data_IF_425172416626
#
_entry.id   IF_425172416626
#
_cell.length_a   1.000
_cell.length_b   1.000
_cell.length_c   1.000
_cell.angle_alpha   90.00
_cell.angle_beta   90.00
_cell.angle_gamma   90.00
#
_symmetry.space_group_name_H-M   'P 1'
#
loop_
_entity.id
_entity.type
_entity.pdbx_description
1 polymer ?
#
# COMPACT_ATOMS: atom_id res chain seq x y z
N UNK A 1 13.94 5.28 -8.01
CA UNK A 1 11.93 4.23 -8.12
C UNK A 1 12.18 3.03 -8.54
N UNK A 2 12.64 3.45 -10.18
CA UNK A 2 12.65 1.97 -11.17
C UNK A 2 13.21 1.34 -10.69
N UNK A 3 14.13 1.34 -10.29
CA UNK A 3 15.05 -0.11 -9.83
C UNK A 3 14.34 -0.92 -8.88
N UNK A 4 13.85 -0.44 -7.83
CA UNK A 4 12.68 -1.30 -6.97
C UNK A 4 11.76 -1.94 -7.91
N UNK A 5 10.84 -0.95 -8.61
CA UNK A 5 9.48 -1.56 -9.09
C UNK A 5 10.19 -2.58 -10.29
N UNK A 6 11.47 -2.05 -11.18
CA UNK A 6 12.18 -3.81 -11.77
C UNK A 6 12.26 -4.63 -11.22
N UNK A 7 12.62 -4.35 -10.22
CA UNK A 7 13.21 -5.61 -9.25
C UNK A 7 12.16 -6.37 -8.75
N UNK A 8 11.20 -6.02 -8.42
CA UNK A 8 9.70 -6.60 -7.86
C UNK A 8 9.23 -7.13 -9.20
N UNK A 9 8.95 -6.80 -10.26
CA UNK A 9 9.08 -7.47 -11.54
C UNK A 9 9.40 -8.65 -11.61
N UNK A 10 10.86 -8.40 -11.97
CA UNK A 10 11.91 -9.33 -11.79
C UNK A 10 12.03 -10.76 -10.21
N UNK A 11 11.38 -10.17 -9.38
CA UNK A 11 11.28 -11.24 -8.54
C UNK A 11 9.61 -11.90 -8.65
N UNK A 12 8.71 -10.96 -9.10
CA UNK A 12 7.96 -12.16 -9.03
C UNK A 12 7.71 -12.84 -10.36
N UNK A 13 8.37 -12.71 -11.08
CA UNK A 13 8.41 -13.72 -12.44
C UNK A 13 9.78 -14.46 -11.95
N UNK A 14 10.48 -14.70 -11.24
CA UNK A 14 11.87 -15.59 -10.69
C UNK A 14 10.77 -16.41 -9.32
N UNK A 15 10.15 -15.92 -8.59
CA UNK A 15 9.23 -16.65 -7.58
C UNK A 15 8.14 -17.66 -8.76
N UNK A 16 7.47 -16.99 -9.82
CA UNK A 16 6.73 -18.03 -10.67
C UNK A 16 7.53 -19.07 -11.49
N UNK A 17 8.68 -19.03 -11.77
CA UNK A 17 9.78 -19.60 -12.94
C UNK A 17 9.81 -20.69 -12.19
N UNK A 18 10.60 -20.52 -10.90
CA UNK A 18 10.87 -21.44 -9.60
C UNK A 18 9.85 -22.23 -9.25
N UNK A 19 8.64 -21.86 -8.92
CA UNK A 19 7.11 -22.43 -8.67
C UNK A 19 7.13 -23.17 -9.98
N UNK A 20 7.39 -23.07 -11.01
CA UNK A 20 7.40 -23.73 -12.37
C UNK A 20 7.75 -24.95 -11.98
N UNK A 21 9.43 -24.50 -11.69
CA UNK A 21 10.53 -25.80 -12.33
C UNK A 21 10.19 -26.94 -11.09
N UNK A 22 9.84 -26.55 -9.56
CA UNK A 22 9.45 -27.12 -8.54
C UNK A 22 8.19 -28.36 -8.31
N UNK A 23 7.16 -27.74 -9.43
CA UNK A 23 6.25 -28.02 -9.85
C UNK A 23 5.06 -27.96 -8.59
N UNK A 24 5.61 -27.02 -7.82
CA UNK A 24 4.80 -26.44 -6.43
C UNK A 24 5.38 -25.07 -5.95
N UNK A 25 3.96 -24.30 -5.95
CA UNK A 25 4.57 -23.28 -4.93
C UNK A 25 4.97 -23.19 -4.22
N UNK A 26 6.21 -21.93 -4.47
CA UNK A 26 7.59 -21.38 -3.70
C UNK A 26 6.90 -21.29 -2.05
N UNK A 27 5.70 -20.79 -2.08
CA UNK A 27 5.26 -20.04 -1.12
C UNK A 27 4.72 -21.33 0.12
N UNK A 28 4.05 -22.08 -0.62
CA UNK A 28 3.29 -23.13 0.02
C UNK A 28 4.89 -23.52 0.59
N UNK A 29 5.75 -24.94 -0.28
CA UNK A 29 6.65 -25.42 -0.21
C UNK A 29 7.42 -25.00 1.42
N UNK A 30 7.68 -23.68 0.98
CA UNK A 30 8.85 -23.20 2.32
C UNK A 30 7.55 -22.90 3.50
N UNK A 31 6.57 -22.56 3.28
CA UNK A 31 5.69 -21.92 4.07
C UNK A 31 5.69 -20.77 4.25
N UNK A 32 4.45 -20.11 4.70
CA UNK A 32 4.03 -18.81 4.35
C UNK A 32 4.84 -17.99 5.07
N UNK A 33 5.07 -18.18 6.53
CA UNK A 33 5.37 -17.50 7.55
C UNK A 33 7.33 -17.51 7.48
N UNK A 34 7.54 -18.86 7.01
CA UNK A 34 8.92 -18.50 6.57
C UNK A 34 9.12 -17.41 5.14
N UNK A 35 8.53 -17.73 4.33
CA UNK A 35 8.50 -16.80 3.11
C UNK A 35 8.46 -15.51 3.47
N UNK A 36 7.68 -15.35 4.57
CA UNK A 36 7.83 -13.18 4.98
C UNK A 36 8.87 -13.12 5.75
N UNK A 37 9.31 -14.31 6.43
CA UNK A 37 10.85 -14.08 7.33
C UNK A 37 11.86 -13.52 6.33
N UNK A 38 12.12 -14.66 5.14
CA UNK A 38 12.78 -14.61 4.35
C UNK A 38 12.69 -13.43 3.35
N UNK A 39 11.47 -12.81 2.90
CA UNK A 39 11.30 -11.84 2.03
C UNK A 39 11.91 -10.25 3.47
N UNK A 40 11.34 -10.55 4.29
CA UNK A 40 12.04 -9.16 5.01
C UNK A 40 13.65 -9.36 5.40
N UNK A 41 14.54 -10.49 5.81
CA UNK A 41 15.86 -10.60 5.25
C UNK A 41 16.24 -10.06 4.51
N UNK A 42 15.99 -10.28 3.19
CA UNK A 42 16.36 -9.87 1.80
C UNK A 42 16.16 -8.14 1.89
N UNK A 43 14.92 -7.87 1.98
CA UNK A 43 14.43 -6.38 2.39
C UNK A 43 15.91 -5.50 3.45
N UNK A 44 15.87 -6.24 4.17
CA UNK A 44 17.05 -6.19 5.60
C UNK A 44 18.47 -5.98 4.66
N UNK A 45 18.77 -6.75 4.03
CA UNK A 45 20.01 -6.94 3.31
C UNK A 45 20.22 -5.86 2.39
N UNK A 46 19.34 -5.60 1.66
CA UNK A 46 18.96 -4.53 0.62
C UNK A 46 19.34 -3.29 1.08
N UNK A 47 18.68 -3.08 2.16
CA UNK A 47 18.62 -1.11 3.19
C UNK A 47 19.85 -1.34 3.47
N UNK A 48 20.59 -2.50 4.38
CA UNK A 48 21.63 -1.87 4.94
C UNK A 48 22.89 -1.60 3.70
N UNK A 49 22.71 -1.94 2.36
CA UNK A 49 23.70 -1.68 1.48
C UNK A 49 23.88 0.00 1.29
N UNK A 50 23.05 0.68 2.00
CA UNK A 50 22.93 1.75 1.56
C UNK A 50 23.99 2.84 2.63
N UNK A 51 24.28 1.69 3.89
CA UNK A 51 25.03 2.62 5.12
C UNK A 51 26.89 2.34 3.98
N UNK A 52 27.14 1.46 3.50
CA UNK A 52 28.01 1.72 2.32
C UNK A 52 28.08 2.36 1.08
N UNK A 53 26.94 2.24 0.74
CA UNK A 53 26.69 3.02 -0.69
C UNK A 53 26.99 4.79 -0.21
N UNK A 54 26.42 4.82 0.82
CA UNK A 54 26.82 6.07 0.89
C UNK A 54 28.17 7.04 1.63
N UNK A 55 28.88 6.13 2.26
CA UNK A 55 30.11 6.12 2.35
C UNK A 55 30.95 6.06 1.18
N UNK A 56 30.87 5.15 0.15
CA UNK A 56 31.88 5.28 -1.30
C UNK A 56 31.04 6.49 -1.44
N UNK A 57 29.55 7.25 -1.61
CA UNK A 57 29.55 8.43 -2.84
C UNK A 57 28.61 7.30 -4.08
N UNK A 58 28.57 6.10 -4.16
CA UNK A 58 28.30 5.39 -5.30
C UNK A 58 26.75 5.05 -5.37
N UNK A 59 26.16 5.40 -6.06
CA UNK A 59 25.00 5.78 -7.20
C UNK A 59 24.92 4.02 -7.45
N UNK A 60 25.02 3.66 -8.15
CA UNK A 60 25.52 2.02 -7.85
C UNK A 60 25.11 1.42 -7.15
N UNK A 61 25.84 1.22 -6.05
CA UNK A 61 25.04 0.57 -5.03
C UNK A 61 23.89 0.72 -4.47
N UNK A 62 23.87 2.14 -4.27
CA UNK A 62 22.31 2.72 -4.10
C UNK A 62 21.33 1.85 -4.73
N UNK A 63 21.16 1.97 -6.43
CA UNK A 63 20.40 1.44 -7.14
C UNK A 63 20.29 0.08 -6.50
N UNK A 64 21.54 -0.71 -6.39
CA UNK A 64 21.55 -2.54 -6.25
C UNK A 64 21.13 -2.35 -4.57
N UNK A 65 21.35 -1.73 -3.74
CA UNK A 65 20.35 -2.15 -2.83
C UNK A 65 18.50 -2.16 -2.81
N UNK A 66 18.51 -0.71 -3.63
CA UNK A 66 17.00 -0.83 -3.98
C UNK A 66 15.96 -2.02 -4.69
N UNK A 67 16.65 -2.51 -6.01
CA UNK A 67 16.77 -3.65 -6.58
C UNK A 67 16.40 -4.71 -5.44
N UNK A 68 17.55 -5.04 -4.67
CA UNK A 68 17.69 -6.32 -3.57
C UNK A 68 16.36 -5.97 -2.70
N UNK A 69 16.06 -4.42 -2.11
CA UNK A 69 14.74 -4.44 -1.91
C UNK A 69 13.16 -4.79 -2.44
N UNK A 70 13.69 -4.07 -3.33
CA UNK A 70 12.35 -4.82 -4.28
C UNK A 70 12.01 -6.33 -4.66
N UNK A 71 13.06 -7.19 -4.92
CA UNK A 71 13.44 -8.51 -4.56
C UNK A 71 12.56 -9.22 -3.12
N UNK A 72 13.00 -8.88 -2.33
CA UNK A 72 12.31 -9.07 -1.00
C UNK A 72 10.99 -8.43 -1.01
N UNK A 73 10.22 -7.40 -1.33
CA UNK A 73 9.39 -6.90 -1.02
C UNK A 73 8.24 -7.64 -2.03
N UNK A 74 8.87 -8.18 -2.99
CA UNK A 74 7.92 -9.02 -4.12
C UNK A 74 7.70 -10.65 -3.94
N UNK A 75 8.56 -10.89 -2.61
CA UNK A 75 8.21 -12.10 -2.13
C UNK A 75 7.42 -11.77 -1.17
N UNK A 76 7.23 -10.92 0.28
CA UNK A 76 6.59 -10.22 0.80
C UNK A 76 4.89 -10.01 0.27
N UNK A 77 4.73 -9.44 -0.44
CA UNK A 77 3.81 -8.89 -1.17
C UNK A 77 3.03 -10.73 -1.93
N UNK A 78 4.02 -11.43 -2.19
CA UNK A 78 3.09 -12.62 -2.84
C UNK A 78 2.92 -13.14 -1.90
N UNK A 79 3.69 -12.96 -0.68
CA UNK A 79 3.13 -14.62 0.47
C UNK A 79 1.97 -14.03 1.03
N UNK A 80 1.88 -12.66 1.60
CA UNK A 80 1.47 -11.60 2.58
C UNK A 80 -0.05 -12.09 2.07
N UNK A 81 -0.79 -11.26 0.87
CA UNK A 81 -1.89 -11.80 0.26
C UNK A 81 -2.80 -12.39 0.61
N UNK A 82 -2.03 -13.84 0.02
CA UNK A 82 -2.57 -15.58 0.20
C UNK A 82 -2.85 -15.58 1.88
N UNK A 83 -1.79 -15.13 2.61
CA UNK A 83 -1.75 -15.81 3.59
C UNK A 83 -3.07 -15.09 4.68
N UNK A 84 -2.80 -13.80 4.30
CA UNK A 84 -4.23 -13.02 5.01
C UNK A 84 -5.99 -13.54 5.06
N UNK A 85 -5.86 -13.90 3.24
CA UNK A 85 -7.00 -14.43 2.98
C UNK A 85 -7.13 -15.88 3.70
N UNK A 86 -6.19 -16.74 3.57
CA UNK A 86 -6.27 -17.94 4.49
C UNK A 86 -6.62 -17.88 6.19
N UNK A 87 -6.61 -17.01 6.71
CA UNK A 87 -6.33 -16.40 8.16
C UNK A 87 -7.64 -16.46 8.73
N UNK A 88 -8.57 -16.83 8.21
CA UNK A 88 -10.81 -16.83 8.23
C UNK A 88 -11.80 -17.61 7.06
N UNK A 89 -12.79 -17.02 7.44
CA UNK A 89 -13.60 -17.62 7.33
C UNK A 89 -13.59 -17.39 5.19
N UNK A 90 -14.18 -18.21 4.49
CA UNK A 90 -14.18 -17.83 2.84
C UNK A 90 -14.70 -16.26 2.54
N UNK A 91 -16.07 -16.47 3.30
CA UNK A 91 -16.96 -15.45 3.19
C UNK A 91 -16.81 -13.62 3.52
N UNK A 92 -15.61 -13.76 4.63
CA UNK A 92 -14.49 -12.56 4.82
C UNK A 92 -13.25 -12.11 3.64
N UNK A 93 -12.95 -13.34 3.13
CA UNK A 93 -11.47 -13.33 2.44
C UNK A 93 -11.27 -12.12 1.89
N UNK A 94 -11.72 -11.40 1.29
CA UNK A 94 -11.93 -9.89 0.68
C UNK A 94 -11.61 -9.04 0.96
N UNK A 95 -12.69 -8.60 2.56
CA UNK A 95 -12.27 -8.09 3.47
C UNK A 95 -11.30 -8.35 4.14
N UNK A 96 -10.54 -9.02 4.39
CA UNK A 96 -9.05 -9.03 4.80
C UNK A 96 -8.17 -8.59 4.09
N UNK A 97 -8.48 -8.70 2.76
CA UNK A 97 -7.41 -8.54 1.65
C UNK A 97 -7.43 -6.87 1.95
N UNK A 98 -8.18 -6.52 1.70
CA UNK A 98 -8.29 -5.15 1.70
C UNK A 98 -8.23 -4.44 2.96
N UNK A 99 -8.31 -4.90 4.30
CA UNK A 99 -8.21 -4.37 5.67
C UNK A 99 -6.19 -4.33 5.36
N UNK A 100 -5.82 -5.42 5.14
CA UNK A 100 -4.43 -5.86 5.33
C UNK A 100 -3.56 -4.52 4.19
N UNK A 101 -4.45 -4.28 2.84
CA UNK A 101 -4.09 -3.27 2.04
C UNK A 101 -4.43 -1.93 2.64
N UNK A 102 -5.42 -1.62 3.65
CA UNK A 102 -5.12 -0.46 4.64
C UNK A 102 -4.16 -0.41 5.71
N UNK A 103 -3.71 -1.36 6.44
CA UNK A 103 -2.66 -1.62 7.13
C UNK A 103 -1.21 -0.75 6.35
N UNK A 104 -1.37 -1.18 5.00
CA UNK A 104 -0.18 -0.76 3.55
C UNK A 104 -0.40 0.81 3.70
N UNK A 105 -1.29 0.97 3.50
CA UNK A 105 -1.36 2.62 3.10
C UNK A 105 -1.72 3.26 4.48
N UNK A 106 -1.67 2.69 5.75
CA UNK A 106 -1.45 3.48 7.16
C UNK A 106 0.07 3.76 7.10
N UNK A 107 0.82 3.67 6.74
CA UNK A 107 2.40 2.98 6.23
C UNK A 107 2.84 4.22 5.42
N UNK A 108 2.22 4.00 4.40
CA UNK A 108 2.56 5.24 2.92
C UNK A 108 2.00 6.46 3.74
N UNK A 109 0.77 6.46 4.42
CA UNK A 109 -0.07 7.69 4.59
C UNK A 109 1.65 8.59 6.02
N UNK A 110 1.91 7.70 6.90
CA UNK A 110 3.06 8.16 7.94
C UNK A 110 4.32 8.19 7.53
N UNK A 111 4.49 7.62 6.36
CA UNK A 111 6.01 7.82 5.83
C UNK A 111 6.89 8.88 5.28
N UNK A 112 6.16 9.50 5.19
CA UNK A 112 6.85 10.88 4.04
C UNK A 112 7.16 11.71 5.93
N UNK A 113 6.21 12.05 7.01
CA UNK A 113 6.94 11.80 8.43
C UNK A 113 7.48 11.49 9.14
N UNK A 114 7.31 10.23 8.79
CA UNK A 114 9.11 9.16 9.37
C UNK A 114 10.16 9.94 8.42
N UNK A 115 10.24 9.69 7.57
CA UNK A 115 11.71 10.17 6.33
C UNK A 115 12.09 11.56 6.53
N UNK A 116 10.97 12.79 6.99
CA UNK A 116 11.41 13.73 7.22
C UNK A 116 12.15 13.65 8.30
N UNK A 117 11.03 13.77 9.56
CA UNK A 117 12.03 12.79 10.76
C UNK A 117 13.20 12.90 11.08
N UNK A 118 13.41 11.78 10.17
CA UNK A 118 14.73 11.36 10.67
C UNK A 118 15.55 11.27 9.56
N UNK A 119 15.50 11.86 8.14
CA UNK A 119 16.20 12.70 7.61
C UNK A 119 16.79 13.92 7.97
N UNK A 120 15.96 14.77 8.07
CA UNK A 120 15.96 16.49 8.36
C UNK A 120 16.16 16.86 9.84
N UNK A 121 15.86 15.78 10.84
CA UNK A 121 16.25 15.90 12.25
C UNK A 121 14.19 16.92 12.73
N UNK A 122 13.86 17.33 12.12
CA UNK A 122 12.58 17.83 12.36
C UNK A 122 11.36 17.66 11.13
N UNK A 123 10.21 17.34 11.87
CA UNK A 123 8.78 17.25 11.04
C UNK A 123 8.88 17.89 9.30
N UNK A 124 9.34 19.26 9.59
CA UNK A 124 9.16 20.10 8.19
C UNK A 124 10.33 19.75 7.55
N UNK A 125 11.10 18.84 7.78
CA UNK A 125 12.19 18.91 6.54
C UNK A 125 13.25 19.80 5.96
N UNK A 126 13.59 21.05 7.35
CA UNK A 126 13.72 22.57 6.54
C UNK A 126 15.88 22.15 6.85
N UNK A 127 16.48 21.40 7.00
CA UNK A 127 17.38 20.80 6.71
C UNK A 127 18.48 20.87 5.41
N UNK A 128 19.73 20.73 4.71
CA UNK A 128 19.88 20.64 3.54
C UNK A 128 20.21 19.16 3.68
N UNK A 129 19.57 18.78 2.70
CA UNK A 129 20.22 16.80 2.12
C UNK A 129 21.33 17.02 2.24
N UNK A 130 21.91 15.88 2.92
CA UNK A 130 23.51 15.19 2.61
C UNK A 130 23.07 13.63 2.46
N UNK A 131 23.96 13.11 1.50
CA UNK A 131 24.21 11.60 0.97
C UNK A 131 24.12 11.16 2.73
N UNK A 132 25.18 12.01 3.79
CA UNK A 132 25.39 11.31 4.61
C UNK A 132 24.05 11.46 6.29
N UNK A 133 23.06 12.05 5.46
CA UNK A 133 21.78 11.99 6.15
C UNK A 133 21.32 10.63 5.74
N UNK A 134 21.47 10.13 4.87
CA UNK A 134 20.41 8.64 4.89
C UNK A 134 21.45 7.69 5.80
N UNK A 135 22.24 7.13 5.99
CA UNK A 135 23.04 6.35 6.68
C UNK A 135 22.55 5.70 7.80
N UNK A 136 21.59 6.95 8.78
CA UNK A 136 21.28 6.25 10.06
C UNK A 136 19.61 5.74 10.23
N UNK A 137 19.04 6.95 9.14
CA UNK A 137 17.28 5.82 8.67
C UNK A 137 17.78 4.48 8.16
N UNK A 138 18.77 4.37 7.11
CA UNK A 138 18.45 3.14 6.40
C UNK A 138 19.21 2.20 7.17
N UNK A 139 20.15 2.37 7.94
CA UNK A 139 20.45 1.52 9.23
C UNK A 139 19.03 1.04 10.15
N UNK A 140 18.22 2.02 10.57
CA UNK A 140 17.12 1.99 11.65
C UNK A 140 16.28 1.38 10.84
N UNK A 141 16.02 1.36 9.59
CA UNK A 141 15.18 0.51 8.79
C UNK A 141 15.19 -1.12 8.33
N UNK A 142 16.45 -1.33 8.23
CA UNK A 142 17.23 -2.26 8.05
C UNK A 142 17.03 -3.54 9.46
N UNK A 143 17.20 -2.49 10.57
CA UNK A 143 17.10 -3.26 11.85
C UNK A 143 15.89 -2.98 12.14
N UNK A 144 14.70 -2.39 11.76
CA UNK A 144 13.36 -2.99 11.70
C UNK A 144 12.64 -4.02 10.72
N UNK A 145 13.46 -4.26 9.58
CA UNK A 145 13.27 -5.40 9.32
C UNK A 145 13.36 -6.49 9.89
N UNK A 146 14.51 -6.71 10.36
CA UNK A 146 15.32 -7.95 11.03
C UNK A 146 14.62 -8.37 12.75
N UNK A 147 13.95 -7.16 13.21
CA UNK A 147 13.28 -7.21 14.37
C UNK A 147 11.71 -8.05 13.82
N UNK A 148 11.00 -7.13 13.00
CA UNK A 148 9.83 -7.60 12.50
C UNK A 148 9.99 -8.87 11.85
N UNK A 149 10.81 -9.77 11.46
CA UNK A 149 11.44 -10.72 10.89
C UNK A 149 11.46 -12.15 11.94
N UNK A 150 12.34 -11.61 13.25
CA UNK A 150 12.27 -12.19 14.26
C UNK A 150 10.97 -12.55 14.72
N UNK A 151 10.51 -11.35 14.94
CA UNK A 151 9.48 -11.40 15.83
C UNK A 151 8.15 -12.57 15.16
N UNK A 152 8.32 -12.28 13.79
CA UNK A 152 7.25 -13.07 12.98
C UNK A 152 7.78 -14.36 12.84
N UNK A 153 9.47 -15.11 12.91
CA UNK A 153 9.55 -16.19 13.29
C UNK A 153 8.85 -17.09 14.60
N UNK A 154 8.93 -15.90 15.46
CA UNK A 154 8.68 -16.81 16.61
C UNK A 154 7.24 -16.41 16.87
N UNK A 155 6.62 -15.54 16.41
CA UNK A 155 4.96 -15.40 16.32
C UNK A 155 4.10 -16.89 16.00
N UNK A 156 2.92 -17.42 17.03
CA UNK A 156 1.91 -18.20 16.25
C UNK A 156 1.13 -18.07 14.79
N UNK A 157 1.73 -17.30 14.16
CA UNK A 157 1.30 -17.02 12.56
C UNK A 157 1.30 -18.55 12.21
N UNK A 158 0.72 -19.42 11.45
CA UNK A 158 1.13 -20.68 10.83
C UNK A 158 1.65 -20.47 9.87
N UNK A 159 2.66 -21.76 9.50
CA UNK A 159 3.56 -21.77 8.73
C UNK A 159 2.64 -22.13 7.39
N UNK A 160 1.82 -23.17 7.80
CA UNK A 160 0.60 -23.95 6.52
C UNK A 160 -0.20 -23.59 7.20
N UNK A 161 -0.92 -22.73 6.74
CA UNK A 161 -2.59 -22.26 7.29
C UNK A 161 -3.42 -23.67 6.48
N UNK A 162 -4.28 -24.07 7.49
CA UNK A 162 -5.46 -25.03 7.03
C UNK A 162 -6.24 -25.02 5.94
N UNK A 163 -6.66 -25.61 4.84
CA UNK A 163 -7.11 -25.74 3.73
C UNK A 163 -8.41 -25.20 3.69
N UNK A 164 -8.75 -25.15 4.82
CA UNK A 164 -10.39 -24.72 5.82
C UNK A 164 -11.07 -24.25 4.58
N UNK A 165 -10.40 -22.97 4.11
CA UNK A 165 -10.90 -22.30 3.00
C UNK A 165 -10.53 -22.18 1.45
N UNK A 166 -9.85 -23.20 0.97
CA UNK A 166 -9.23 -23.98 0.02
C UNK A 166 -9.72 -25.34 -0.62
N UNK A 167 -10.67 -25.85 0.18
CA UNK A 167 -11.61 -27.14 -0.26
C UNK A 167 -12.32 -27.19 -1.79
N UNK A 168 -12.04 -25.98 -2.07
CA UNK A 168 -12.59 -25.92 -3.81
C UNK A 168 -11.63 -26.70 -4.44
N UNK A 169 -10.69 -27.26 -4.20
CA UNK A 169 -9.64 -27.63 -4.84
C UNK A 169 -9.27 -29.36 -5.10
N UNK A 170 -10.43 -30.32 -4.70
CA UNK A 170 -10.25 -31.84 -4.67
C UNK A 170 -10.88 -32.20 -6.07
N UNK A 171 -11.05 -31.49 -7.03
CA UNK A 171 -11.61 -31.82 -8.08
C UNK A 171 -10.47 -30.83 -9.20
N UNK A 172 -8.81 -30.95 -9.11
CA UNK A 172 -7.88 -30.57 -9.75
C UNK A 172 -8.08 -31.92 -11.66
N UNK A 173 -9.11 -31.09 -12.40
CA UNK A 173 -8.96 -31.27 -13.78
C UNK A 173 -7.60 -29.60 -13.65
N UNK A 174 -6.35 -30.54 -14.67
CA UNK A 174 -5.27 -30.29 -14.92
C UNK A 174 -5.09 -28.66 -15.71
N UNK A 175 -6.13 -27.83 -15.16
CA UNK A 175 -6.68 -26.84 -16.36
C UNK A 175 -5.96 -25.41 -15.54
N UNK A 176 -4.78 -24.77 -16.29
CA UNK A 176 -4.16 -23.63 -16.42
C UNK A 176 -5.24 -22.62 -15.58
N UNK A 177 -4.94 -22.41 -14.42
CA UNK A 177 -5.56 -21.19 -14.09
C UNK A 177 -6.25 -19.62 -14.82
N UNK A 178 -4.91 -19.62 -16.26
CA UNK A 178 -5.19 -18.50 -16.75
C UNK A 178 -6.21 -19.15 -17.58
N UNK A 179 -6.99 -20.29 -17.82
CA UNK A 179 -8.14 -20.29 -18.63
C UNK A 179 -9.42 -19.35 -18.04
N UNK A 180 -9.08 -19.29 -17.09
CA UNK A 180 -10.33 -18.43 -16.62
C UNK A 180 -10.46 -16.74 -16.66
N UNK A 181 -11.44 -16.38 -17.59
CA UNK A 181 -11.82 -14.84 -18.36
C UNK A 181 -11.54 -14.35 -16.94
N UNK A 182 -12.06 -14.32 -16.10
CA UNK A 182 -12.33 -13.35 -14.83
C UNK A 182 -11.07 -13.24 -14.28
N UNK A 183 -10.00 -14.57 -14.10
CA UNK A 183 -8.54 -13.86 -13.53
C UNK A 183 -7.96 -13.14 -14.33
N UNK A 184 -7.84 -13.50 -15.62
CA UNK A 184 -6.75 -12.63 -17.07
C UNK A 184 -8.04 -11.13 -16.88
N UNK A 185 -9.08 -10.97 -16.72
CA UNK A 185 -9.38 -9.31 -16.35
C UNK A 185 -9.62 -8.73 -15.23
N UNK A 186 -9.41 -9.72 -14.08
CA UNK A 186 -8.94 -9.41 -12.62
C UNK A 186 -7.46 -8.89 -12.73
N UNK A 187 -6.61 -9.56 -13.42
CA UNK A 187 -5.16 -9.41 -13.66
C UNK A 187 -4.73 -7.87 -14.36
N UNK A 188 -5.64 -7.86 -15.74
CA UNK A 188 -5.69 -6.33 -16.40
C UNK A 188 -6.26 -5.66 -15.49
N UNK A 189 -6.65 -5.60 -14.63
CA UNK A 189 -7.71 -4.42 -13.74
C UNK A 189 -6.47 -3.98 -12.71
N UNK A 190 -5.77 -5.18 -12.00
CA UNK A 190 -5.14 -4.54 -11.17
C UNK A 190 -3.84 -4.13 -11.55
N UNK A 191 -3.56 -3.98 -12.82
CA UNK A 191 -2.12 -3.63 -13.56
C UNK A 191 -2.69 -1.97 -13.76
N UNK A 192 -3.83 -2.16 -14.04
CA UNK A 192 -4.01 -0.49 -14.99
C UNK A 192 -4.31 0.28 -13.37
N UNK A 193 -4.91 -0.86 -12.23
CA UNK A 193 -4.94 0.17 -10.99
C UNK A 193 -3.62 0.59 -10.55
N UNK A 194 -3.07 -0.87 -10.22
CA UNK A 194 -1.28 0.34 -9.65
C UNK A 194 -0.53 0.98 -10.62
N UNK A 195 -0.75 1.09 -11.82
CA UNK A 195 -0.20 2.05 -13.09
C UNK A 195 -0.55 3.43 -12.49
N UNK A 196 -2.11 3.62 -12.45
CA UNK A 196 -2.37 4.66 -12.14
C UNK A 196 -2.14 5.45 -10.73
N UNK A 197 -2.02 3.99 -10.00
CA UNK A 197 -2.05 4.68 -8.11
C UNK A 197 -0.48 5.02 -8.05
N UNK A 198 0.34 4.50 -8.80
CA UNK A 198 1.60 4.80 -8.78
C UNK A 198 1.95 5.82 -9.47
N UNK A 199 1.85 5.56 -10.99
CA UNK A 199 1.78 7.19 -11.73
C UNK A 199 1.58 8.41 -11.16
N UNK A 200 0.39 8.21 -10.70
CA UNK A 200 -0.67 9.42 -9.91
C UNK A 200 0.41 10.25 -8.83
N UNK A 201 0.65 9.26 -7.93
CA UNK A 201 1.86 9.58 -6.60
C UNK A 201 2.92 9.98 -6.68
N UNK A 202 4.01 9.47 -7.98
CA UNK A 202 4.87 9.67 -8.57
C UNK A 202 4.79 10.90 -9.12
N UNK A 203 4.24 11.64 -9.52
CA UNK A 203 3.96 12.62 -10.64
C UNK A 203 3.36 13.69 -10.15
N UNK A 204 2.54 13.53 -8.95
CA UNK A 204 1.91 14.74 -7.95
C UNK A 204 2.58 15.69 -7.63
N UNK A 205 3.55 15.38 -7.18
CA UNK A 205 4.73 16.61 -6.61
C UNK A 205 5.44 17.90 -7.68
N UNK A 206 5.78 16.98 -8.69
CA UNK A 206 6.14 17.38 -9.80
C UNK A 206 5.00 18.37 -10.60
N UNK A 207 3.87 17.72 -10.47
CA UNK A 207 2.56 18.78 -11.44
C UNK A 207 2.13 19.84 -10.10
N UNK A 208 2.57 19.74 -9.03
CA UNK A 208 2.01 20.99 -8.03
C UNK A 208 3.07 21.98 -8.37
N UNK A 209 4.35 21.41 -8.57
CA UNK A 209 5.09 22.63 -8.35
C UNK A 209 5.87 23.23 -9.76
N UNK A 210 5.46 22.33 -10.52
CA UNK A 210 5.26 23.04 -12.17
C UNK A 210 4.29 23.58 -12.44
N UNK A 211 2.85 23.46 -11.78
CA UNK A 211 2.39 23.51 -12.74
C UNK A 211 0.69 24.79 -11.60
N UNK A 212 1.51 24.03 -10.48
CA UNK A 212 0.48 25.40 -9.31
C UNK A 212 1.41 25.99 -8.81
N UNK A 213 2.57 26.47 -8.94
CA UNK A 213 3.47 26.99 -7.86
C UNK A 213 3.84 26.86 -6.37
N UNK A 214 3.54 25.76 -6.25
CA UNK A 214 3.32 25.18 -4.46
C UNK A 214 5.44 25.07 -4.40
N UNK A 215 5.40 25.41 -3.26
CA UNK A 215 6.80 24.83 -2.67
C UNK A 215 6.61 23.65 -2.02
N UNK A 216 8.41 23.09 -2.66
CA UNK A 216 8.25 21.45 -1.69
C UNK A 216 7.93 21.38 -0.65
N UNK A 217 8.26 21.62 0.45
CA UNK A 217 7.46 21.82 1.55
C UNK A 217 6.69 21.47 1.82
N UNK A 218 5.53 22.47 0.81
CA UNK A 218 4.07 22.23 1.16
C UNK A 218 2.84 21.24 0.50
N UNK A 219 4.17 21.04 -0.69
CA UNK A 219 3.16 19.38 -1.29
C UNK A 219 3.21 17.88 -0.60
N UNK A 220 3.92 17.84 0.44
CA UNK A 220 3.73 16.35 1.63
C UNK A 220 2.76 16.65 1.46
N UNK A 221 1.78 17.08 2.78
CA UNK A 221 0.23 17.17 2.94
C UNK A 221 -0.40 16.40 1.84
N UNK A 222 -0.53 16.76 0.60
CA UNK A 222 -1.05 16.23 -0.80
C UNK A 222 -0.43 15.26 -0.81
N UNK A 223 0.54 14.53 -0.82
CA UNK A 223 0.76 13.29 -1.10
C UNK A 223 0.56 12.73 0.42
N UNK A 224 0.35 12.98 1.86
CA UNK A 224 -0.08 12.13 2.64
C UNK A 224 -1.36 12.14 2.28
N UNK A 225 -2.23 12.85 1.75
CA UNK A 225 -3.93 12.93 1.67
C UNK A 225 -4.23 11.74 0.53
N UNK A 226 -3.50 11.98 -0.37
CA UNK A 226 -3.34 10.72 -1.89
C UNK A 226 -3.20 9.60 -0.71
N UNK A 227 -2.68 8.84 -0.31
CA UNK A 227 -2.36 7.73 0.35
C UNK A 227 -3.32 7.69 1.33
N UNK A 228 -3.91 8.61 2.13
CA UNK A 228 -4.98 8.72 3.38
C UNK A 228 -6.07 8.67 2.66
N UNK A 229 -6.83 8.78 1.08
CA UNK A 229 -7.61 8.60 0.49
C UNK A 229 -8.04 7.10 0.18
N UNK A 230 -6.86 6.14 0.13
CA UNK A 230 -6.77 5.00 -0.15
C UNK A 230 -6.87 4.28 1.18
N UNK A 231 -6.27 4.43 2.46
CA UNK A 231 -6.75 3.83 3.67
C UNK A 231 -7.89 4.25 4.12
N UNK A 232 -8.65 5.55 4.32
CA UNK A 232 -9.83 5.95 4.27
C UNK A 232 -10.98 4.89 3.55
N UNK A 233 -10.73 4.24 2.38
CA UNK A 233 -11.59 3.67 1.57
C UNK A 233 -11.11 2.11 1.77
N UNK A 234 -10.35 1.72 2.16
CA UNK A 234 -9.81 0.38 2.60
C UNK A 234 -9.92 0.10 3.96
N UNK A 235 -9.95 0.62 5.04
CA UNK A 235 -10.53 0.82 6.31
C UNK A 235 -12.17 0.30 5.91
N UNK A 236 -12.79 1.66 5.72
CA UNK A 236 -14.34 1.22 5.56
C UNK A 236 -14.70 0.21 5.06
N UNK A 237 -14.22 -0.44 3.81
CA UNK A 237 -14.49 -1.79 3.60
C UNK A 237 -13.74 -2.73 4.17
N UNK A 238 -12.84 -2.41 5.20
CA UNK A 238 -12.46 -3.21 6.14
C UNK A 238 -13.71 -4.10 6.81
N UNK A 239 -14.40 -2.60 7.39
CA UNK A 239 -14.65 -3.22 8.27
C UNK A 239 -15.66 -4.61 8.52
N UNK A 240 -16.33 -5.41 7.84
CA UNK A 240 -17.18 -6.31 7.08
C UNK A 240 -16.24 -7.79 7.65
N UNK A 241 -14.78 -7.29 7.99
CA UNK A 241 -14.04 -8.75 7.97
C UNK A 241 -13.98 -9.11 9.62
N UNK A 242 -14.73 -7.88 10.11
CA UNK A 242 -14.95 -8.45 11.91
C UNK A 242 -16.32 -9.20 12.63
N UNK A 243 -17.02 -9.57 11.37
CA UNK A 243 -17.94 -10.25 11.23
C UNK A 243 -19.00 -9.66 12.66
N UNK A 244 -18.97 -7.92 12.50
CA UNK A 244 -20.13 -7.23 13.84
C UNK A 244 -21.37 -7.70 13.53
N UNK A 245 -22.22 -7.65 14.52
CA UNK A 245 -23.60 -6.98 14.66
C UNK A 245 -23.82 -5.84 13.62
N UNK A 246 -25.27 -6.31 13.22
CA UNK A 246 -25.37 -5.24 12.46
C UNK A 246 -25.77 -3.39 13.32
N UNK A 247 -25.92 -3.21 14.25
CA UNK A 247 -25.55 -2.11 15.08
C UNK A 247 -24.44 -1.93 14.89
N UNK A 248 -23.68 -2.28 15.55
CA UNK A 248 -22.38 -2.22 15.92
C UNK A 248 -21.77 -2.10 14.45
N UNK A 249 -21.60 -3.31 13.57
CA UNK A 249 -21.44 -2.63 11.79
C UNK A 249 -21.77 -1.44 11.33
N UNK A 250 -22.96 -0.73 11.85
CA UNK A 250 -23.90 0.24 10.80
C UNK A 250 -22.92 1.79 11.46
N UNK A 251 -22.63 1.48 12.93
CA UNK A 251 -21.70 2.44 13.73
C UNK A 251 -20.17 2.80 13.36
N UNK A 252 -19.76 1.48 13.10
CA UNK A 252 -18.01 1.09 12.46
C UNK A 252 -17.84 1.49 11.27
N UNK A 253 -18.83 1.56 10.67
CA UNK A 253 -18.98 1.91 9.30
C UNK A 253 -19.16 3.63 8.45
N UNK A 254 -19.38 4.19 9.63
CA UNK A 254 -19.63 5.41 10.00
C UNK A 254 -18.16 6.56 10.85
N UNK A 255 -17.96 5.31 11.85
CA UNK A 255 -16.51 5.75 12.67
C UNK A 255 -15.34 5.81 12.08
N UNK A 256 -15.17 4.87 11.61
CA UNK A 256 -14.06 4.00 10.96
C UNK A 256 -13.12 5.40 9.77
N UNK A 257 -14.00 5.20 8.86
CA UNK A 257 -13.31 6.57 7.85
C UNK A 257 -13.18 7.95 8.46
N UNK A 258 -13.83 8.49 9.46
CA UNK A 258 -13.85 9.53 10.24
C UNK A 258 -12.15 9.33 10.66
N UNK A 259 -12.13 7.70 11.57
CA UNK A 259 -10.88 7.87 12.87
C UNK A 259 -9.84 7.33 11.75
N UNK A 260 -9.80 7.09 10.16
CA UNK A 260 -8.61 6.97 9.28
C UNK A 260 -8.43 8.54 8.96
N UNK A 261 -9.56 9.10 8.42
CA UNK A 261 -8.93 10.70 8.19
C UNK A 261 -8.93 11.60 9.69
N UNK A 262 -8.60 11.42 10.21
CA UNK A 262 -8.39 11.91 11.63
C UNK A 262 -6.66 11.94 11.87
N UNK A 263 -6.11 10.35 11.59
CA UNK A 263 -5.21 9.90 11.22
C UNK A 263 -4.07 10.90 10.42
N UNK A 264 -4.62 10.84 9.39
CA UNK A 264 -4.50 12.25 8.06
C UNK A 264 -4.00 13.90 8.96
N UNK A 265 -5.02 13.75 9.83
CA UNK A 265 -4.49 15.07 10.55
C UNK A 265 -3.91 15.38 11.85
N UNK A 266 -3.47 13.98 12.29
CA UNK A 266 -2.60 13.85 13.57
C UNK A 266 -1.29 14.04 12.82
N UNK A 267 -0.85 12.76 12.17
CA UNK A 267 0.01 12.92 11.40
C UNK A 267 0.69 13.71 10.62
N UNK A 268 -0.30 15.10 9.91
CA UNK A 268 0.01 16.14 9.36
C UNK A 268 0.41 17.17 10.14
N UNK A 269 -0.56 17.44 11.68
CA UNK A 269 -0.34 18.62 12.86
C UNK A 269 1.13 18.24 13.32
N UNK A 270 1.48 16.76 13.64
CA UNK A 270 2.84 16.49 14.07
C UNK A 270 3.93 17.34 12.77
N UNK A 271 3.56 17.23 12.37
CA UNK A 271 4.51 18.24 10.88
C UNK A 271 4.48 19.23 10.84
N UNK A 272 3.71 20.15 11.88
CA UNK A 272 3.76 21.29 11.30
C UNK A 272 2.66 21.74 10.30
N UNK A 273 2.42 21.18 9.35
CA UNK A 273 2.08 21.23 8.13
C UNK A 273 0.55 22.60 8.38
N UNK A 274 0.16 23.52 7.48
CA UNK A 274 -0.77 23.98 7.27
C UNK A 274 -2.16 23.53 7.20
N UNK A 275 -3.18 22.49 7.72
CA UNK A 275 -4.36 21.74 7.79
C UNK A 275 -5.67 22.54 7.07
N UNK A 276 -5.57 23.95 7.09
CA UNK A 276 -6.97 24.70 6.59
C UNK A 276 -7.58 24.42 5.74
N UNK A 277 -7.11 23.93 4.48
CA UNK A 277 -7.53 23.33 3.49
C UNK A 277 -7.85 22.17 3.33
N UNK A 278 -7.76 21.28 4.36
CA UNK A 278 -7.91 19.95 4.22
C UNK A 278 -9.23 19.19 5.01
N UNK A 279 -9.41 20.16 5.88
CA UNK A 279 -11.00 20.49 6.67
C UNK A 279 -11.50 19.82 6.00
N UNK A 280 -11.97 20.85 4.77
CA UNK A 280 -12.97 20.27 3.88
C UNK A 280 -13.21 18.81 3.20
N UNK A 281 -11.75 18.05 3.45
CA UNK A 281 -12.03 17.23 3.31
C UNK A 281 -13.24 15.80 4.21
N UNK A 282 -13.16 16.56 5.33
CA UNK A 282 -14.38 15.71 6.12
C UNK A 282 -15.79 15.51 5.80
N UNK A 283 -15.95 16.29 4.31
CA UNK A 283 -17.48 16.58 3.63
C UNK A 283 -17.23 15.41 2.76
N UNK A 284 -15.92 15.22 1.87
CA UNK A 284 -15.81 14.24 1.06
C UNK A 284 -15.75 12.68 1.76
N UNK A 285 -15.55 12.95 2.91
CA UNK A 285 -15.52 11.21 3.69
C UNK A 285 -17.15 10.94 3.72
N UNK A 286 -18.10 12.19 4.35
CA UNK A 286 -19.59 12.05 4.60
C UNK A 286 -19.94 11.33 3.00
N UNK A 287 -19.57 11.65 1.47
CA UNK A 287 -20.01 12.26 0.43
C UNK A 287 -19.86 10.11 0.31
N UNK A 288 -18.29 9.45 0.82
CA UNK A 288 -17.94 8.13 0.78
C UNK A 288 -18.59 6.69 1.50
N UNK A 289 -19.14 7.51 2.76
CA UNK A 289 -20.05 6.90 3.47
C UNK A 289 -21.57 6.64 2.91
N UNK A 290 -22.11 8.18 2.57
CA UNK A 290 -23.28 7.91 1.78
C UNK A 290 -23.08 6.67 0.36
N UNK A 291 -22.17 6.81 -0.58
CA UNK A 291 -21.62 6.16 -1.43
C UNK A 291 -21.72 4.22 -0.75
N UNK A 292 -20.90 4.00 0.14
CA UNK A 292 -20.95 2.88 0.58
C UNK A 292 -22.42 2.56 1.37
N UNK A 293 -23.18 3.38 1.72
CA UNK A 293 -24.62 2.70 1.98
C UNK A 293 -25.32 2.99 0.46
N UNK A 294 -25.58 3.31 0.12
CA UNK A 294 -26.54 3.37 -1.31
C UNK A 294 -25.67 1.98 -2.46
N UNK A 295 -25.01 1.53 -2.17
CA UNK A 295 -24.27 0.42 -2.82
C UNK A 295 -24.67 -0.86 -2.16
N UNK A 296 -25.41 -0.52 -1.22
CA UNK A 296 -25.71 -1.76 -0.37
C UNK A 296 -25.13 -2.90 -0.19
N UNK A 297 -23.75 -2.66 0.03
CA UNK A 297 -23.10 -3.99 -0.19
C UNK A 297 -22.53 -4.73 -1.52
N UNK A 298 -22.77 -3.91 -2.73
CA UNK A 298 -23.02 -4.72 -3.94
C UNK A 298 -22.06 -3.96 -4.96
N UNK A 299 -20.85 -4.50 -4.98
CA UNK A 299 -19.60 -4.19 -5.18
C UNK A 299 -19.53 -3.49 -7.06
N UNK A 300 -20.93 -3.76 -8.03
CA UNK A 300 -20.77 -3.15 -9.14
C UNK A 300 -21.55 -2.09 -8.64
N UNK A 301 -22.54 -1.52 -7.97
CA UNK A 301 -23.04 -0.44 -7.74
C UNK A 301 -22.17 0.50 -7.02
N UNK A 302 -21.23 -0.32 -6.51
CA UNK A 302 -20.36 0.87 -5.12
C UNK A 302 -19.26 1.67 -6.53
N UNK A 303 -18.77 0.52 -7.67
CA UNK A 303 -17.88 0.84 -8.49
C UNK A 303 -18.56 2.22 -9.69
N UNK A 304 -19.81 1.45 -9.46
CA UNK A 304 -20.59 2.87 -10.89
C UNK A 304 -21.09 3.69 -10.55
N UNK A 305 -21.29 4.57 -8.71
CA UNK A 305 -21.30 5.28 -7.97
C UNK A 305 -20.05 5.97 -8.05
N UNK A 306 -18.71 5.41 -7.66
CA UNK A 306 -17.76 6.18 -7.21
C UNK A 306 -16.81 6.38 -9.43
N UNK A 307 -17.12 5.85 -10.34
CA UNK A 307 -16.76 6.09 -11.21
C UNK A 307 -17.74 7.54 -11.57
N UNK A 308 -18.78 7.71 -11.45
CA UNK A 308 -19.65 8.76 -11.72
C UNK A 308 -19.08 9.91 -10.59
N UNK A 309 -19.00 9.76 -9.52
CA UNK A 309 -18.16 11.05 -9.03
C UNK A 309 -17.09 11.43 -9.17
N UNK A 310 -16.30 10.37 -9.59
CA UNK A 310 -15.05 10.51 -10.61
C UNK A 310 -15.02 11.06 -11.58
N UNK A 311 -16.16 10.95 -12.56
CA UNK A 311 -16.17 11.74 -13.83
C UNK A 311 -16.70 12.94 -13.47
N UNK A 312 -17.92 13.38 -12.59
CA UNK A 312 -18.14 14.76 -12.61
C UNK A 312 -16.89 15.80 -11.44
N UNK A 313 -16.07 14.90 -10.41
CA UNK A 313 -14.91 15.64 -10.41
C UNK A 313 -14.31 16.13 -11.17
N UNK A 314 -13.95 15.72 -12.26
CA UNK A 314 -13.28 15.57 -13.52
C UNK A 314 -13.85 16.51 -14.12
N UNK A 315 -15.24 16.76 -14.62
CA UNK A 315 -16.04 18.42 -15.01
C UNK A 315 -15.53 19.11 -14.37
N UNK A 316 -15.69 19.33 -13.17
CA UNK A 316 -16.04 20.17 -12.25
C UNK A 316 -14.35 20.87 -12.52
N UNK A 317 -13.38 20.16 -12.20
CA UNK A 317 -12.26 20.83 -11.91
C UNK A 317 -11.56 21.03 -13.37
N UNK A 318 -12.07 20.66 -14.25
CA UNK A 318 -11.97 21.11 -15.89
C UNK A 318 -12.32 22.69 -15.99
N UNK A 319 -14.32 22.52 -15.49
CA UNK A 319 -14.88 23.92 -15.56
C UNK A 319 -13.87 25.00 -14.92
N UNK A 320 -13.53 25.06 -13.63
CA UNK A 320 -12.94 25.48 -12.66
C UNK A 320 -11.91 26.14 -13.00
N UNK A 321 -11.12 25.18 -13.64
CA UNK A 321 -9.49 25.90 -14.48
C UNK A 321 -9.70 26.48 -15.63
N UNK A 322 -10.75 26.38 -16.54
CA UNK A 322 -11.31 27.18 -17.70
C UNK A 322 -11.51 28.37 -16.62
N UNK A 323 -12.05 28.58 -15.56
CA UNK A 323 -12.78 29.82 -15.34
C UNK A 323 -11.71 30.80 -14.73
N UNK A 324 -10.31 30.21 -14.32
CA UNK A 324 -9.37 31.09 -13.67
C UNK A 324 -8.27 31.14 -14.77
N UNK A 325 -8.36 30.90 -15.70
CA UNK A 325 -7.85 31.62 -16.51
C UNK A 325 -7.96 32.38 -17.89
N UNK A 326 -9.38 33.15 -17.68
CA UNK A 326 -9.86 34.18 -17.92
C UNK A 326 -9.48 35.41 -17.08
#
# INVERSE_FOLDING_TARGET
SLSFYVAYTVGSVLYLLISKLIKEDVTKRIGYKNSLVTGLCISAFGTLLFYPAANMASFNLMLSGLFIVGLGFSLLQTTANPLAISLGTANTASQRLTLAGGVNNFGTTIGPLIVAFAIFGTPSGNNEMSIESVKIPYLVLGAAFLIVAVLLKFSSIPNHPNPTVINLEQESTQTSALQFPQLLMGMAAIFVYVGVEVSTASNLPGYMETTQGYQTKDIAPFISLYWASLMIGRWTGGVEAFNLQAGTAKIAKFLVPYAAFSVFLLVNAIAQHDLSHFYVYGAVVLVLIAADIASKGNPARMLLIFSLLGIGGLILGMSTSGMLSI
#
